data_IF_219584537100
#
_entry.id   IF_219584537100
#
_cell.length_a   1.000
_cell.length_b   1.000
_cell.length_c   1.000
_cell.angle_alpha   90.00
_cell.angle_beta   90.00
_cell.angle_gamma   90.00
#
_symmetry.space_group_name_H-M   'P 1'
#
loop_
_entity.id
_entity.type
_entity.pdbx_description
1 polymer ?
#
# COMPACT_ATOMS: atom_id res chain seq x y z
N UNK A 1 -12.56 -5.57 16.52
CA UNK A 1 -11.63 -5.79 15.70
C UNK A 1 -10.39 -4.79 16.25
N UNK A 2 -9.01 -5.30 16.88
CA UNK A 2 -8.12 -4.30 17.10
C UNK A 2 -7.44 -4.44 15.41
N UNK A 3 -6.44 -3.74 15.81
CA UNK A 3 -5.93 -3.11 14.37
C UNK A 3 -4.27 -3.01 14.57
N UNK A 4 -3.88 -3.34 13.51
CA UNK A 4 -2.16 -3.58 13.71
C UNK A 4 -1.72 -2.49 11.95
N UNK A 5 -0.47 -1.07 12.75
CA UNK A 5 -0.76 -0.01 11.91
C UNK A 5 0.92 -0.24 11.70
N UNK A 6 1.66 0.30 10.88
CA UNK A 6 2.56 0.42 10.13
C UNK A 6 3.12 0.80 8.99
N UNK A 7 4.38 0.94 8.34
CA UNK A 7 5.30 0.93 7.60
C UNK A 7 5.89 0.23 6.99
N UNK A 8 5.50 -1.08 5.98
CA UNK A 8 6.43 -1.86 5.52
C UNK A 8 6.96 -1.05 3.88
N UNK A 9 8.25 -2.35 3.97
CA UNK A 9 9.28 -1.30 2.94
C UNK A 9 9.09 -2.65 2.13
N UNK A 10 8.40 -3.54 0.82
CA UNK A 10 8.49 -4.79 0.25
C UNK A 10 8.61 -4.55 -0.71
N UNK A 11 9.57 -5.41 -1.61
CA UNK A 11 9.22 -5.74 -2.96
C UNK A 11 7.98 -6.25 -4.08
N UNK A 12 8.49 -5.60 -4.50
CA UNK A 12 7.16 -6.37 -5.82
C UNK A 12 7.51 -7.73 -6.21
N UNK A 13 8.79 -7.99 -6.47
CA UNK A 13 9.18 -9.29 -7.20
C UNK A 13 10.42 -9.68 -6.72
N UNK A 14 10.62 -10.56 -5.80
CA UNK A 14 11.67 -11.62 -5.33
C UNK A 14 13.30 -10.97 -5.69
N UNK A 15 13.63 -10.64 -6.71
CA UNK A 15 14.50 -10.26 -7.47
C UNK A 15 14.55 -8.85 -7.44
N UNK A 16 13.75 -8.09 -7.07
CA UNK A 16 13.47 -6.58 -7.83
C UNK A 16 14.41 -5.83 -6.68
N UNK A 17 15.38 -4.92 -7.62
CA UNK A 17 15.86 -3.75 -6.86
C UNK A 17 15.18 -2.54 -6.19
N UNK A 18 14.21 -2.55 -6.71
CA UNK A 18 13.23 -1.36 -6.02
C UNK A 18 12.17 -2.01 -4.93
N UNK A 19 11.98 -0.83 -4.10
CA UNK A 19 10.85 -1.54 -2.97
C UNK A 19 10.32 -0.22 -2.94
N UNK A 20 8.93 -1.20 -2.30
CA UNK A 20 7.56 -0.07 -2.23
C UNK A 20 7.15 0.18 -0.98
N UNK A 21 6.98 1.53 0.03
CA UNK A 21 6.88 2.03 0.68
C UNK A 21 5.48 1.15 1.03
N UNK A 22 5.00 0.99 1.76
CA UNK A 22 3.19 0.86 2.00
C UNK A 22 2.95 1.14 3.83
N UNK A 23 1.71 1.99 3.80
CA UNK A 23 1.41 2.11 5.27
C UNK A 23 0.07 1.16 5.07
N UNK A 24 0.36 -0.06 5.73
CA UNK A 24 -1.17 -0.55 6.23
C UNK A 24 -1.58 -0.36 7.40
N UNK A 25 -3.06 -0.37 7.58
CA UNK A 25 -3.93 -0.66 8.61
C UNK A 25 -4.54 -1.93 8.74
N UNK A 26 -4.58 -3.03 9.48
CA UNK A 26 -4.98 -4.31 9.24
C UNK A 26 -5.53 -4.23 10.67
N UNK A 27 -6.77 -4.92 9.99
CA UNK A 27 -7.47 -5.69 10.90
C UNK A 27 -7.14 -6.83 11.68
N UNK A 28 -7.16 -7.16 13.15
CA UNK A 28 -6.78 -8.13 14.00
C UNK A 28 -7.36 -8.63 14.82
N UNK A 29 -7.71 -9.93 15.08
CA UNK A 29 -8.26 -10.38 16.58
C UNK A 29 -7.28 -10.14 17.57
N UNK A 30 -8.28 -9.39 18.67
CA UNK A 30 -7.45 -8.82 19.78
C UNK A 30 -6.80 -9.72 20.55
N UNK A 31 -7.64 -11.15 20.75
CA UNK A 31 -7.43 -12.35 21.39
C UNK A 31 -6.26 -12.86 21.11
N UNK A 32 -5.80 -13.38 19.67
CA UNK A 32 -5.29 -14.20 18.71
C UNK A 32 -4.03 -13.29 18.99
N UNK A 33 -3.80 -12.68 18.46
CA UNK A 33 -3.20 -11.59 17.75
C UNK A 33 -2.59 -11.54 16.53
N UNK A 34 -3.83 -12.53 15.67
CA UNK A 34 -3.71 -12.93 14.46
C UNK A 34 -4.25 -11.57 13.35
N UNK A 35 -4.11 -11.69 12.19
CA UNK A 35 -4.51 -10.82 10.59
C UNK A 35 -6.52 -11.91 11.01
N UNK A 36 -7.03 -10.84 10.86
CA UNK A 36 -8.80 -11.09 10.42
C UNK A 36 -8.78 -10.50 9.37
N UNK A 37 -9.82 -11.54 8.91
CA UNK A 37 -10.54 -11.35 7.38
C UNK A 37 -11.44 -9.86 7.30
N UNK A 38 -11.07 -8.71 7.09
CA UNK A 38 -11.43 -7.54 6.64
C UNK A 38 -13.20 -8.09 5.59
N UNK A 39 -13.91 -7.05 6.10
CA UNK A 39 -15.27 -6.60 5.48
C UNK A 39 -14.73 -5.85 3.73
N UNK A 40 -13.94 -5.33 3.68
CA UNK A 40 -13.26 -4.85 2.33
C UNK A 40 -11.55 -4.59 2.15
N UNK A 41 -10.89 -4.40 1.21
CA UNK A 41 -9.51 -3.66 1.22
C UNK A 41 -9.97 -2.13 0.95
N UNK A 42 -9.78 -0.87 1.17
CA UNK A 42 -9.06 0.32 0.38
C UNK A 42 -7.40 0.13 0.03
N UNK A 43 -7.75 0.40 -0.66
CA UNK A 43 -6.47 0.60 -1.46
C UNK A 43 -6.29 2.08 -2.43
N UNK A 44 -5.28 2.58 -1.76
CA UNK A 44 -5.02 4.35 -2.11
C UNK A 44 -3.47 4.04 -2.31
N UNK A 45 -3.50 4.58 -3.73
CA UNK A 45 -1.70 4.85 -4.59
C UNK A 45 -1.35 6.42 -4.77
N UNK A 46 -0.08 6.17 -3.61
CA UNK A 46 -0.11 7.84 -3.31
C UNK A 46 1.25 8.22 -3.75
N UNK A 47 0.63 9.03 -5.32
CA UNK A 47 1.55 9.73 -6.07
C UNK A 47 2.48 11.17 -5.75
N UNK A 48 3.09 12.03 -5.74
CA UNK A 48 4.20 12.73 -5.61
C UNK A 48 3.85 13.74 -4.28
N UNK A 49 5.03 13.36 -3.12
CA UNK A 49 4.74 14.02 -1.88
C UNK A 49 5.12 15.60 -1.70
N UNK A 50 4.60 16.49 -1.36
CA UNK A 50 5.15 17.92 -1.08
C UNK A 50 5.05 18.66 0.38
N UNK A 51 6.08 17.99 0.79
CA UNK A 51 6.53 18.54 2.26
C UNK A 51 6.94 20.07 2.41
N UNK A 52 6.54 20.78 3.22
CA UNK A 52 6.82 22.02 3.95
C UNK A 52 6.52 23.24 3.36
N UNK A 53 5.44 22.93 2.83
CA UNK A 53 4.29 23.93 1.94
C UNK A 53 3.70 24.83 3.17
N UNK A 54 3.70 24.51 4.40
CA UNK A 54 3.01 25.12 5.08
C UNK A 54 1.92 24.87 5.68
N UNK A 55 0.90 23.80 5.02
CA UNK A 55 -0.47 24.03 5.25
C UNK A 55 -0.85 22.87 5.27
N UNK A 56 -1.37 22.98 6.39
CA UNK A 56 -1.98 21.40 7.88
C UNK A 56 -2.21 20.51 6.96
N UNK A 57 -3.09 20.75 5.70
CA UNK A 57 -3.93 19.93 5.00
C UNK A 57 -2.91 18.93 4.09
N UNK A 58 -2.13 19.78 3.54
CA UNK A 58 -1.13 19.52 2.58
C UNK A 58 -0.26 18.46 3.42
N UNK A 59 0.61 18.53 4.47
CA UNK A 59 1.55 18.08 5.21
C UNK A 59 0.57 16.80 6.13
N UNK A 60 -0.44 17.00 5.97
CA UNK A 60 -1.29 15.96 6.53
C UNK A 60 -1.33 14.77 5.91
N UNK A 61 -2.11 14.86 4.20
CA UNK A 61 -1.96 14.31 2.75
C UNK A 61 -0.69 13.89 2.68
N UNK A 62 0.35 14.57 2.63
CA UNK A 62 1.99 13.91 2.78
C UNK A 62 2.09 12.71 3.52
N UNK A 63 1.67 12.89 4.26
CA UNK A 63 1.64 11.80 5.52
C UNK A 63 1.07 9.90 5.35
N UNK A 64 1.81 8.97 4.65
CA UNK A 64 0.96 8.01 4.02
C UNK A 64 0.27 7.28 5.13
N UNK A 65 0.70 7.05 6.31
CA UNK A 65 0.03 6.78 7.47
C UNK A 65 -1.46 7.33 8.18
N UNK A 66 -1.03 8.63 7.98
CA UNK A 66 -2.08 9.57 8.07
C UNK A 66 -3.26 9.65 7.16
N UNK A 67 -3.01 9.20 5.63
CA UNK A 67 -3.88 9.01 4.93
C UNK A 67 -4.64 7.41 4.90
N UNK A 68 -3.44 6.24 5.57
CA UNK A 68 -4.63 4.90 5.82
C UNK A 68 -5.50 5.03 7.42
N UNK A 69 -4.77 6.07 8.02
CA UNK A 69 -5.71 6.74 9.61
C UNK A 69 -7.59 7.30 8.87
N UNK A 70 -7.29 8.06 8.09
CA UNK A 70 -8.66 8.91 7.23
C UNK A 70 -9.03 7.40 6.44
N UNK A 71 -8.78 6.70 5.57
CA UNK A 71 -9.45 5.78 4.78
C UNK A 71 -9.95 4.71 6.04
N UNK A 72 -9.80 4.35 7.48
CA UNK A 72 -10.31 3.65 8.30
C UNK A 72 -11.10 4.63 8.80
N UNK A 73 -10.91 5.69 8.65
CA UNK A 73 -11.98 6.48 9.82
C UNK A 73 -13.82 6.74 8.57
N UNK A 74 -13.55 6.58 7.51
CA UNK A 74 -14.35 7.19 6.21
C UNK A 74 -14.96 5.69 6.08
N UNK A 75 -14.28 4.65 6.05
CA UNK A 75 -14.92 3.25 5.53
C UNK A 75 -15.27 2.53 7.08
N UNK A 76 -14.72 2.90 8.00
CA UNK A 76 -14.90 2.03 8.95
C UNK A 76 -14.21 0.80 9.70
N UNK A 77 -14.42 0.38 10.90
CA UNK A 77 -13.04 -0.11 11.56
C UNK A 77 -13.30 -1.98 10.90
N UNK A 78 -13.56 -1.81 9.80
CA UNK A 78 -13.76 -3.16 9.45
C UNK A 78 -13.16 -3.43 8.60
N UNK A 79 -12.72 -2.25 7.70
CA UNK A 79 -11.48 -2.82 6.28
C UNK A 79 -10.21 -2.94 6.48
N UNK A 80 -9.42 -3.47 6.10
CA UNK A 80 -7.88 -3.33 5.88
C UNK A 80 -7.86 -2.11 4.96
N UNK A 81 -6.80 -1.01 5.54
CA UNK A 81 -6.51 -0.07 4.45
C UNK A 81 -5.10 -0.01 3.78
N UNK A 82 -4.18 0.45 3.18
CA UNK A 82 -3.64 0.15 2.52
C UNK A 82 -3.14 1.10 1.14
N UNK A 83 -2.04 2.09 2.13
CA UNK A 83 -1.36 3.37 1.04
C UNK A 83 -0.02 2.72 1.01
N UNK A 84 -0.13 2.97 -0.91
CA UNK A 84 0.89 2.24 -1.46
C UNK A 84 1.19 3.62 -2.50
N UNK A 85 2.80 3.94 -1.82
CA UNK A 85 3.61 4.92 -2.02
C UNK A 85 5.05 4.58 -3.18
N UNK A 86 4.47 5.69 -4.28
CA UNK A 86 5.50 5.11 -5.81
C UNK A 86 7.15 4.89 -5.08
N UNK A 87 7.60 3.77 -5.79
CA UNK A 87 8.95 3.80 -5.62
C UNK A 87 9.62 5.17 -6.14
N UNK A 88 9.39 5.50 -7.24
CA UNK A 88 9.97 6.55 -7.91
C UNK A 88 9.04 8.09 -7.86
N UNK A 89 8.96 9.24 -7.76
CA UNK A 89 8.00 10.66 -8.07
C UNK A 89 8.63 10.42 -9.21
N UNK A 90 7.67 10.37 -10.19
CA UNK A 90 7.89 11.06 -11.79
C UNK A 90 6.56 11.06 -12.64
N UNK A 91 5.67 11.61 -11.32
CA UNK A 91 4.16 12.11 -12.27
C UNK A 91 3.19 11.13 -11.80
N UNK A 92 1.97 11.32 -12.11
CA UNK A 92 0.60 10.87 -11.39
C UNK A 92 0.63 9.43 -12.08
N UNK A 93 1.37 8.50 -12.54
CA UNK A 93 1.19 7.82 -12.98
C UNK A 93 2.27 6.40 -12.87
N UNK A 94 3.85 7.65 -11.97
CA UNK A 94 4.52 6.40 -11.81
C UNK A 94 4.90 5.34 -11.10
N UNK A 95 3.46 5.25 -10.21
CA UNK A 95 3.36 3.77 -9.40
C UNK A 95 2.87 2.60 -10.07
N UNK A 96 2.75 2.94 -11.50
CA UNK A 96 2.23 2.12 -11.92
C UNK A 96 3.16 1.20 -12.67
N UNK A 97 4.61 1.60 -12.84
CA UNK A 97 6.12 1.83 -13.82
C UNK A 97 6.10 0.14 -13.73
N UNK A 98 5.93 -0.70 -12.52
CA UNK A 98 5.99 -2.30 -11.89
C UNK A 98 4.81 -2.85 -11.96
N UNK A 99 3.70 -2.17 -12.09
CA UNK A 99 2.28 -2.82 -12.19
C UNK A 99 2.20 -3.23 -13.36
N UNK A 100 2.70 -2.87 -14.31
CA UNK A 100 2.15 -3.12 -15.97
C UNK A 100 3.21 -3.27 -16.91
N UNK A 101 2.81 -4.00 -18.17
CA UNK A 101 4.34 -4.47 -19.03
C UNK A 101 4.77 -3.68 -19.42
N UNK A 102 4.11 -2.51 -19.78
CA UNK A 102 4.52 -1.06 -20.86
C UNK A 102 4.34 -0.06 -20.71
N UNK A 103 5.33 0.77 -19.71
CA UNK A 103 4.85 2.36 -19.47
C UNK A 103 5.97 3.51 -20.49
N UNK A 104 5.74 4.41 -20.58
CA UNK A 104 6.33 5.24 -21.06
C UNK A 104 7.55 5.89 -19.85
N UNK A 105 8.30 6.63 -20.12
CA UNK A 105 9.50 7.07 -19.52
C UNK A 105 9.12 8.12 -17.79
N UNK A 106 7.69 8.19 -17.96
CA UNK A 106 6.86 9.21 -17.12
C UNK A 106 6.46 8.10 -16.16
N UNK A 107 6.16 6.83 -16.57
CA UNK A 107 5.25 6.01 -15.92
C UNK A 107 3.49 5.84 -16.39
N UNK A 108 3.65 6.22 -17.49
CA UNK A 108 2.16 6.53 -17.83
C UNK A 108 1.96 5.00 -18.73
N UNK A 109 0.69 4.01 -18.73
CA UNK A 109 0.53 3.22 -19.81
C UNK A 109 0.73 3.64 -21.07
N UNK A 110 1.51 2.89 -21.75
CA UNK A 110 1.44 2.74 -23.33
C UNK A 110 0.18 3.04 -23.99
N UNK A 111 -0.82 1.84 -23.94
CA UNK A 111 -1.79 1.31 -24.34
C UNK A 111 -2.92 0.75 -23.48
N UNK A 112 -4.13 0.72 -23.43
CA UNK A 112 -5.16 -0.25 -22.87
C UNK A 112 -5.07 -1.62 -24.01
N UNK A 113 -4.67 -2.80 -22.70
CA UNK A 113 -4.62 -4.19 -23.28
C UNK A 113 -5.51 -4.55 -22.62
N UNK A 114 -6.85 -5.12 -22.88
CA UNK A 114 -7.52 -6.29 -22.28
C UNK A 114 -7.34 -7.56 -21.55
N UNK A 115 -6.24 -7.63 -21.96
CA UNK A 115 -5.89 -9.17 -22.29
C UNK A 115 -4.51 -9.22 -20.78
N UNK A 116 -5.26 -10.19 -19.77
CA UNK A 116 -4.93 -10.63 -18.86
C UNK A 116 -5.45 -9.59 -17.62
N UNK A 117 -4.70 -9.64 -16.46
CA UNK A 117 -4.83 -8.42 -15.15
C UNK A 117 -3.39 -7.95 -14.68
N UNK A 118 -2.75 -7.67 -15.63
CA UNK A 118 -1.30 -7.29 -14.86
C UNK A 118 -1.07 -6.49 -14.00
N UNK A 119 -2.11 -5.84 -13.76
CA UNK A 119 -2.13 -4.59 -12.96
C UNK A 119 -2.17 -5.23 -11.21
N UNK A 120 -3.63 -5.70 -11.66
CA UNK A 120 -4.46 -6.74 -10.06
C UNK A 120 -3.23 -7.64 -9.63
N UNK A 121 -2.79 -8.32 -10.37
CA UNK A 121 -1.88 -9.29 -10.06
C UNK A 121 -0.23 -9.21 -9.20
N UNK A 122 -0.27 -7.59 -9.95
CA UNK A 122 1.39 -6.85 -8.92
C UNK A 122 0.79 -6.54 -8.03
N UNK A 123 -0.91 -6.34 -7.54
CA UNK A 123 -1.25 -5.42 -6.68
C UNK A 123 -1.27 -6.60 -5.55
N UNK A 124 -2.23 -7.84 -6.10
CA UNK A 124 -1.91 -8.65 -4.96
C UNK A 124 -1.13 -9.54 -4.22
N UNK A 125 0.25 -9.22 -5.61
CA UNK A 125 1.52 -9.85 -4.78
C UNK A 125 1.99 -8.95 -4.14
N UNK A 126 2.06 -7.60 -4.17
CA UNK A 126 2.32 -7.01 -3.38
C UNK A 126 2.05 -6.58 -2.13
N UNK A 127 0.96 -6.56 -2.31
CA UNK A 127 -0.11 -7.00 -0.55
C UNK A 127 0.00 -8.26 -0.05
N UNK A 128 0.41 -9.43 -0.82
CA UNK A 128 0.89 -10.57 -0.31
C UNK A 128 1.91 -10.76 0.53
N UNK A 129 3.05 -9.76 -0.02
CA UNK A 129 4.05 -9.86 0.33
C UNK A 129 4.28 -8.90 1.71
N UNK A 130 3.15 -7.59 1.79
CA UNK A 130 2.84 -7.26 2.67
C UNK A 130 2.70 -7.93 4.05
N UNK A 131 1.54 -8.63 4.20
CA UNK A 131 1.00 -9.90 4.59
C UNK A 131 2.01 -10.97 5.36
N UNK A 132 3.06 -11.33 4.36
CA UNK A 132 4.04 -12.10 5.04
C UNK A 132 5.11 -11.61 6.13
N UNK A 133 5.68 -10.33 5.56
CA UNK A 133 5.81 -9.57 6.74
C UNK A 133 4.90 -9.28 8.08
N UNK A 134 4.24 -8.76 7.62
CA UNK A 134 3.30 -8.64 8.98
C UNK A 134 3.14 -10.02 9.32
N UNK A 135 2.96 -10.96 9.04
CA UNK A 135 2.97 -12.17 9.93
C UNK A 135 4.10 -12.45 10.83
N UNK A 136 5.19 -12.50 9.96
CA UNK A 136 6.31 -12.45 10.48
C UNK A 136 7.11 -10.86 11.88
N UNK A 137 6.00 -10.44 11.94
CA UNK A 137 6.43 -9.46 12.72
C UNK A 137 5.44 -10.02 14.13
N UNK A 138 3.87 -10.24 13.30
CA UNK A 138 3.14 -10.55 14.88
C UNK A 138 3.29 -11.54 15.37
N UNK A 139 3.61 -12.74 14.90
CA UNK A 139 3.75 -14.13 15.34
C UNK A 139 5.10 -13.94 15.90
N UNK A 140 6.37 -13.51 15.55
CA UNK A 140 7.61 -13.42 15.92
C UNK A 140 7.24 -12.39 17.35
N UNK A 141 6.36 -11.58 17.89
CA UNK A 141 5.97 -11.31 19.47
C UNK A 141 5.36 -12.53 19.94
N UNK A 142 5.08 -13.89 19.55
CA UNK A 142 5.01 -14.76 20.72
C UNK A 142 6.21 -16.17 20.95
N UNK A 143 7.67 -15.72 20.56
CA UNK A 143 8.80 -16.50 20.86
C UNK A 143 9.71 -15.91 22.08
#
# INVERSE_FOLDING_TARGET
MDRWTGILKVPLHPNSSSFYRVAASLCIFSSTKTLAVPSANAIFFNGDQVEGTGNFVIERLSDVQKIAEILVSKFGSTINAWVIEANTFNGPFAVYKDFIPTVNLDGEPQSYNATGLPASSSIVLLLSNCLKEVNTYVFKMKS
#
